data_IF_044530715529
#
_entry.id   IF_044530715529
#
_cell.length_a   1.000
_cell.length_b   1.000
_cell.length_c   1.000
_cell.angle_alpha   90.00
_cell.angle_beta   90.00
_cell.angle_gamma   90.00
#
_symmetry.space_group_name_H-M   'P 1'
#
loop_
_entity.id
_entity.type
_entity.pdbx_description
1 polymer ?
#
# COMPACT_ATOMS: atom_id res chain seq x y z
N UNK A 1 -10.27 -16.77 -14.80
CA UNK A 1 -10.90 -15.97 -14.87
C UNK A 1 -10.83 -14.07 -15.23
N UNK A 2 -10.68 -13.55 -14.52
CA UNK A 2 -9.57 -12.24 -14.31
C UNK A 2 -8.37 -12.16 -15.59
N UNK A 3 -8.06 -13.04 -16.10
CA UNK A 3 -6.98 -13.28 -17.24
C UNK A 3 -7.38 -12.69 -18.51
N UNK A 4 -8.43 -13.67 -18.48
CA UNK A 4 -8.95 -13.17 -20.16
C UNK A 4 -10.07 -12.21 -19.81
N UNK A 5 -10.34 -11.35 -19.40
CA UNK A 5 -11.29 -10.29 -19.44
C UNK A 5 -10.86 -9.20 -20.04
N UNK A 6 -9.27 -9.12 -19.89
CA UNK A 6 -8.23 -8.23 -20.30
C UNK A 6 -7.15 -8.49 -20.95
N UNK A 7 -7.79 -9.64 -22.00
CA UNK A 7 -6.52 -9.65 -23.11
C UNK A 7 -6.84 -8.73 -24.29
N UNK A 8 -8.11 -8.58 -24.38
CA UNK A 8 -8.75 -8.07 -26.02
C UNK A 8 -8.28 -6.60 -26.43
N UNK A 9 -8.36 -5.47 -25.45
CA UNK A 9 -8.48 -3.90 -25.59
C UNK A 9 -7.47 -3.38 -24.82
N UNK A 10 -6.48 -3.00 -24.67
CA UNK A 10 -5.50 -1.86 -24.14
C UNK A 10 -4.34 -1.82 -24.76
N UNK A 11 -4.71 -0.24 -25.21
CA UNK A 11 -3.22 1.06 -25.75
C UNK A 11 -2.19 0.99 -24.52
N UNK A 12 -2.65 0.55 -23.26
CA UNK A 12 -1.54 0.48 -21.93
C UNK A 12 -1.27 -0.47 -21.30
N UNK A 13 -0.53 -0.61 -20.53
CA UNK A 13 0.26 -1.76 -19.65
C UNK A 13 -0.47 -1.50 -18.42
N UNK A 14 -0.71 -2.45 -17.76
CA UNK A 14 -1.30 -2.59 -16.61
C UNK A 14 -1.04 -1.53 -15.70
N UNK A 15 0.44 -1.16 -15.66
CA UNK A 15 0.72 -0.24 -14.84
C UNK A 15 0.33 1.07 -15.25
N UNK A 16 0.37 1.57 -16.64
CA UNK A 16 -0.26 2.49 -16.76
C UNK A 16 -1.54 3.03 -16.38
N UNK A 17 -2.35 1.95 -16.29
CA UNK A 17 -3.64 2.26 -16.14
C UNK A 17 -4.19 1.84 -14.64
N UNK A 18 -2.89 1.49 -13.57
CA UNK A 18 -3.23 1.59 -12.08
C UNK A 18 -2.78 3.11 -12.12
N UNK A 19 -1.15 3.48 -12.86
CA UNK A 19 -1.25 4.91 -12.17
C UNK A 19 -2.26 5.95 -12.47
N UNK A 20 -2.97 5.56 -13.43
CA UNK A 20 -4.02 6.51 -13.79
C UNK A 20 -4.70 6.57 -13.27
N UNK A 21 -5.47 5.40 -12.91
CA UNK A 21 -6.60 5.22 -12.11
C UNK A 21 -6.30 5.67 -10.20
N UNK A 22 -4.66 5.47 -10.19
CA UNK A 22 -4.49 6.25 -8.55
C UNK A 22 -4.63 7.42 -8.95
N UNK A 23 -4.23 8.19 -9.89
CA UNK A 23 -3.99 10.04 -10.02
C UNK A 23 -5.20 10.27 -10.03
N UNK A 24 -6.17 9.56 -10.50
CA UNK A 24 -8.03 10.22 -10.71
C UNK A 24 -8.95 10.15 -9.34
N UNK A 25 -8.34 9.24 -8.44
CA UNK A 25 -8.58 8.98 -7.25
C UNK A 25 -8.34 9.93 -5.94
N UNK A 26 -6.90 10.28 -6.49
CA UNK A 26 -6.47 11.45 -5.61
C UNK A 26 -6.75 12.62 -5.85
N UNK A 27 -7.17 12.77 -7.29
CA UNK A 27 -7.12 14.36 -7.73
C UNK A 27 -8.67 14.78 -7.15
N UNK A 28 -9.56 13.86 -6.40
CA UNK A 28 -11.12 14.32 -5.89
C UNK A 28 -10.45 15.15 -4.49
N UNK A 29 -9.49 14.93 -3.75
CA UNK A 29 -9.39 15.14 -2.77
C UNK A 29 -7.57 16.00 -2.05
N UNK A 30 -7.15 15.47 -3.19
CA UNK A 30 -5.42 15.34 -2.60
C UNK A 30 -4.65 15.66 -4.36
N UNK A 31 -5.42 17.15 -5.16
CA UNK A 31 -4.81 17.64 -5.96
C UNK A 31 -3.68 17.87 -6.21
N UNK A 32 -2.59 18.03 -5.47
CA UNK A 32 -1.22 18.13 -5.35
C UNK A 32 -0.20 17.44 -5.45
N UNK A 33 0.80 17.53 -6.89
CA UNK A 33 1.47 17.14 -7.33
C UNK A 33 2.36 15.96 -6.36
N UNK A 34 2.64 15.76 -5.10
CA UNK A 34 3.15 14.87 -3.96
C UNK A 34 1.82 14.53 -3.41
N UNK A 35 0.65 14.62 -3.15
CA UNK A 35 -0.52 13.57 -3.39
C UNK A 35 -0.49 12.64 -3.90
N UNK A 36 -0.43 13.00 -5.39
CA UNK A 36 -0.96 12.19 -6.77
C UNK A 36 0.09 11.21 -6.46
N UNK A 37 1.39 11.62 -6.89
CA UNK A 37 2.84 10.65 -6.21
C UNK A 37 2.74 9.72 -5.43
N UNK A 38 2.15 9.85 -4.30
CA UNK A 38 1.75 8.97 -2.85
C UNK A 38 1.15 7.85 -2.71
N UNK A 39 0.12 8.18 -3.96
CA UNK A 39 -1.26 7.99 -4.31
C UNK A 39 -0.79 6.51 -5.57
N UNK A 40 0.00 7.45 -6.56
CA UNK A 40 0.47 6.11 -7.56
C UNK A 40 1.68 5.37 -6.78
N UNK A 41 2.39 5.52 -6.15
CA UNK A 41 3.63 5.20 -5.35
C UNK A 41 2.82 3.55 -4.96
N UNK A 42 1.89 3.76 -4.08
CA UNK A 42 0.98 2.54 -2.65
C UNK A 42 0.43 1.99 -3.84
N UNK A 43 -0.13 2.16 -5.07
CA UNK A 43 -1.00 1.83 -5.60
C UNK A 43 0.09 0.66 -7.06
N UNK A 44 1.19 1.54 -7.38
CA UNK A 44 2.40 0.73 -8.04
C UNK A 44 2.82 -0.96 -6.88
N UNK A 45 3.05 -0.75 -6.04
CA UNK A 45 3.66 -1.36 -4.52
C UNK A 45 2.67 -2.54 -4.82
N UNK A 46 1.50 -2.29 -4.67
CA UNK A 46 0.51 -3.31 -4.19
C UNK A 46 0.35 -4.33 -5.71
N UNK A 47 -0.02 -3.47 -6.95
CA UNK A 47 0.47 -3.91 -7.97
C UNK A 47 1.83 -4.75 -8.55
N UNK A 48 2.74 -4.54 -7.67
CA UNK A 48 4.42 -5.16 -8.17
C UNK A 48 4.13 -6.30 -6.96
N UNK A 49 3.47 -6.22 -5.78
CA UNK A 49 3.49 -7.25 -4.59
C UNK A 49 2.56 -8.65 -5.30
N UNK A 50 1.44 -8.13 -5.81
CA UNK A 50 0.15 -9.37 -6.52
C UNK A 50 0.81 -9.89 -7.78
N UNK A 51 1.96 -9.49 -8.59
CA UNK A 51 2.47 -9.94 -9.15
C UNK A 51 3.92 -10.94 -9.47
N UNK A 52 3.63 -10.93 -8.00
CA UNK A 52 5.12 -11.42 -7.22
C UNK A 52 6.38 -11.05 -7.27
N UNK A 53 6.28 -9.76 -7.55
CA UNK A 53 8.06 -9.28 -7.58
C UNK A 53 8.39 -9.34 -5.65
N UNK A 54 10.05 -9.54 -5.73
CA UNK A 54 10.46 -9.34 -4.52
C UNK A 54 10.28 -7.94 -4.14
N UNK A 55 10.55 -7.74 -2.64
CA UNK A 55 11.17 -6.32 -1.79
C UNK A 55 11.76 -5.50 -2.43
N UNK A 56 12.85 -6.14 -3.39
CA UNK A 56 14.22 -5.46 -3.78
C UNK A 56 13.82 -4.66 -4.79
N UNK A 57 13.10 -5.65 -5.90
CA UNK A 57 12.08 -4.96 -7.32
C UNK A 57 11.31 -4.06 -7.14
N UNK A 58 10.42 -3.76 -5.91
CA UNK A 58 9.57 -3.10 -5.44
C UNK A 58 10.41 -1.76 -5.57
N UNK A 59 11.55 -1.88 -4.25
CA UNK A 59 12.59 -0.96 -3.73
C UNK A 59 13.29 -0.14 -5.43
N UNK A 60 13.89 -0.96 -6.19
CA UNK A 60 14.41 -0.32 -7.17
C UNK A 60 13.21 0.33 -8.01
N UNK A 61 12.06 -0.17 -7.73
CA UNK A 61 11.04 0.43 -8.94
C UNK A 61 10.48 1.74 -8.79
N UNK A 62 9.75 1.84 -7.03
CA UNK A 62 9.97 2.95 -6.63
C UNK A 62 10.78 4.01 -6.49
N UNK A 63 12.22 3.86 -6.02
CA UNK A 63 13.26 4.68 -6.48
C UNK A 63 13.42 5.47 -7.68
N UNK A 64 12.76 4.58 -8.58
CA UNK A 64 13.11 4.53 -10.20
C UNK A 64 12.12 6.03 -10.43
N UNK A 65 10.71 5.83 -10.58
CA UNK A 65 9.88 6.37 -11.17
C UNK A 65 9.30 7.22 -10.19
N UNK A 66 9.02 7.48 -8.97
CA UNK A 66 8.75 8.21 -7.99
C UNK A 66 10.44 9.07 -7.36
N UNK A 67 11.54 9.14 -7.76
CA UNK A 67 12.06 9.52 -6.45
C UNK A 67 12.35 9.50 -5.08
N UNK A 68 11.60 8.78 -4.62
CA UNK A 68 12.09 8.33 -3.01
C UNK A 68 13.29 7.80 -2.68
N UNK A 69 13.56 8.28 -1.59
CA UNK A 69 14.86 7.61 -0.75
C UNK A 69 14.00 6.70 -0.08
N UNK A 70 14.53 5.28 -0.61
CA UNK A 70 13.90 4.19 0.40
C UNK A 70 15.33 3.69 1.56
N UNK A 71 16.46 3.98 1.34
CA UNK A 71 17.59 3.27 1.83
C UNK A 71 17.91 3.89 3.16
N UNK A 72 17.12 3.94 4.21
CA UNK A 72 16.83 3.90 5.23
C UNK A 72 15.95 2.54 5.96
N UNK A 73 16.51 2.25 6.91
CA UNK A 73 15.70 1.14 7.83
C UNK A 73 14.79 2.18 8.79
N UNK A 74 13.42 1.21 9.58
CA UNK A 74 12.75 1.74 10.56
C UNK A 74 13.26 1.71 11.75
N UNK A 75 14.85 1.25 11.95
CA UNK A 75 15.65 1.46 13.46
C UNK A 75 16.17 2.98 13.30
N UNK A 76 16.65 3.43 12.11
CA UNK A 76 17.34 4.52 11.63
C UNK A 76 16.09 5.73 12.08
N UNK A 77 15.12 5.45 11.78
CA UNK A 77 14.16 6.60 11.71
C UNK A 77 13.52 6.84 13.29
N UNK A 78 13.25 5.20 13.57
CA UNK A 78 12.47 5.43 14.90
C UNK A 78 12.58 6.53 16.09
N UNK A 79 13.90 6.66 16.14
CA UNK A 79 14.27 7.89 17.17
C UNK A 79 14.11 9.02 16.95
N UNK A 80 13.61 9.59 16.04
CA UNK A 80 13.21 10.83 15.28
C UNK A 80 12.11 10.81 14.76
N UNK A 81 11.49 10.19 14.16
CA UNK A 81 10.54 10.62 13.43
C UNK A 81 9.55 11.02 14.24
N UNK A 82 8.67 12.35 13.40
CA UNK A 82 7.87 12.36 14.25
C UNK A 82 6.71 13.56 12.99
N UNK A 83 5.55 13.22 13.49
CA UNK A 83 4.50 13.58 12.92
C UNK A 83 4.43 14.64 11.74
N UNK A 84 4.70 14.78 10.35
CA UNK A 84 4.79 15.48 9.52
C UNK A 84 3.56 15.83 8.59
N UNK A 85 2.32 15.07 8.59
CA UNK A 85 1.41 15.07 7.40
C UNK A 85 1.74 15.53 6.38
N UNK A 86 2.12 14.95 5.47
CA UNK A 86 2.62 15.20 4.66
C UNK A 86 2.70 13.91 3.80
N UNK A 87 2.27 13.64 2.10
CA UNK A 87 2.93 12.53 1.31
C UNK A 87 3.98 11.94 1.91
N UNK A 88 4.58 13.04 1.25
CA UNK A 88 6.84 12.87 1.57
C UNK A 88 7.05 12.43 2.76
N UNK A 89 6.01 12.86 3.92
CA UNK A 89 6.74 12.28 5.46
C UNK A 89 5.68 11.07 5.56
N UNK A 90 5.19 10.79 5.09
CA UNK A 90 3.95 9.69 5.42
C UNK A 90 4.01 8.06 4.40
N UNK A 91 4.66 8.23 3.20
CA UNK A 91 4.45 6.85 2.02
C UNK A 91 5.96 6.79 1.58
N UNK A 92 7.25 7.43 2.39
CA UNK A 92 8.59 6.74 1.95
C UNK A 92 8.39 5.55 2.81
N UNK A 93 7.89 6.11 4.38
CA UNK A 93 8.36 5.31 5.42
C UNK A 93 7.22 4.19 6.12
N UNK A 94 5.95 4.46 5.16
CA UNK A 94 4.65 3.42 5.19
C UNK A 94 5.52 2.14 4.21
N UNK A 95 6.16 2.61 3.08
CA UNK A 95 7.09 1.82 2.15
C UNK A 95 7.78 0.81 2.79
N UNK A 96 9.18 1.23 3.94
CA UNK A 96 9.70 1.20 4.12
C UNK A 96 9.56 0.06 5.19
N UNK A 97 8.80 0.44 6.05
CA UNK A 97 7.90 -0.39 6.95
C UNK A 97 7.42 -1.85 6.39
N UNK A 98 7.01 -2.15 5.26
CA UNK A 98 6.81 -3.13 4.57
C UNK A 98 7.97 -3.61 4.34
N UNK A 99 8.82 -3.10 3.51
CA UNK A 99 10.10 -3.63 2.85
C UNK A 99 10.99 -4.24 4.61
N UNK A 100 11.51 -3.46 5.34
CA UNK A 100 11.66 -4.35 6.81
C UNK A 100 11.02 -5.15 7.48
N UNK A 101 9.32 -5.41 7.03
CA UNK A 101 8.74 -6.18 7.48
C UNK A 101 9.10 -7.95 7.10
N UNK A 102 9.37 -8.83 8.25
CA UNK A 102 9.46 -10.40 7.57
C UNK A 102 8.03 -11.01 7.51
N UNK A 103 6.77 -10.33 7.85
CA UNK A 103 5.57 -10.83 7.61
C UNK A 103 4.37 -9.47 7.54
N UNK A 104 3.31 -10.15 7.32
CA UNK A 104 2.29 -8.98 7.40
C UNK A 104 2.48 -8.65 9.00
N UNK A 105 2.08 -9.25 10.04
CA UNK A 105 2.05 -8.65 11.61
C UNK A 105 3.26 -7.77 11.75
N UNK A 106 4.45 -7.97 11.60
CA UNK A 106 5.78 -7.50 11.57
C UNK A 106 5.59 -6.32 10.73
N UNK A 107 5.30 -6.13 9.55
CA UNK A 107 4.60 -4.94 8.85
C UNK A 107 4.02 -3.57 9.67
N UNK A 108 3.09 -4.33 9.67
CA UNK A 108 1.96 -3.47 10.54
C UNK A 108 2.68 -3.29 12.20
N UNK A 109 3.56 -3.54 12.68
CA UNK A 109 4.48 -3.38 14.10
C UNK A 109 5.47 -2.61 13.76
N UNK A 110 6.01 -2.86 12.75
CA UNK A 110 6.94 -1.74 12.16
C UNK A 110 6.35 -0.20 12.00
N UNK A 111 4.99 -0.42 10.99
CA UNK A 111 4.64 0.88 11.27
C UNK A 111 4.19 1.34 12.00
N UNK A 112 3.97 0.75 13.28
CA UNK A 112 2.87 1.87 14.66
C UNK A 112 4.32 2.10 15.27
N UNK A 113 5.43 1.13 15.05
CA UNK A 113 6.54 1.46 16.26
C UNK A 113 7.28 3.08 15.74
N UNK A 114 7.41 3.03 14.48
CA UNK A 114 7.94 4.79 14.13
C UNK A 114 7.30 5.64 14.77
N UNK A 115 5.98 5.56 15.28
CA UNK A 115 5.29 6.70 15.43
C UNK A 115 4.31 7.38 14.26
N UNK A 116 4.82 8.81 14.74
CA UNK A 116 4.07 9.67 13.60
C UNK A 116 2.39 9.54 12.97
N UNK A 117 2.21 9.94 12.10
CA UNK A 117 0.78 9.34 11.41
C UNK A 117 0.33 8.11 11.49
N UNK A 118 0.43 7.06 12.73
CA UNK A 118 0.29 5.87 12.68
C UNK A 118 -0.59 5.08 12.01
N UNK A 119 -1.89 5.64 11.79
CA UNK A 119 -2.69 5.32 11.48
C UNK A 119 -2.76 5.52 9.93
N UNK A 120 -2.52 6.17 9.06
CA UNK A 120 -2.09 6.33 7.79
C UNK A 120 -0.83 5.67 7.23
N UNK A 121 0.30 5.67 8.13
CA UNK A 121 1.11 4.77 7.49
C UNK A 121 0.96 3.32 7.71
N UNK A 122 0.21 2.78 8.82
CA UNK A 122 -0.09 1.63 9.02
C UNK A 122 -0.79 1.19 7.94
N UNK A 123 -2.62 1.64 7.89
CA UNK A 123 -3.23 1.52 6.40
C UNK A 123 -2.20 1.38 4.95
N UNK A 124 -1.31 2.15 4.49
CA UNK A 124 -0.59 2.02 3.59
C UNK A 124 0.20 0.91 3.67
N UNK A 125 1.00 0.94 4.86
CA UNK A 125 1.98 -0.17 4.61
C UNK A 125 1.21 -1.63 5.05
N UNK A 126 -0.25 -1.75 5.38
CA UNK A 126 -0.77 -3.12 5.25
C UNK A 126 -1.19 -3.48 4.10
N UNK A 127 -1.91 -2.20 3.51
CA UNK A 127 -2.10 -2.89 1.74
C UNK A 127 -1.17 -3.57 1.21
N UNK A 128 0.05 -2.79 1.27
CA UNK A 128 0.91 -3.54 0.45
C UNK A 128 1.76 -4.93 1.15
N UNK A 129 1.55 -5.01 2.68
CA UNK A 129 1.88 -6.35 3.21
C UNK A 129 0.50 -7.23 2.48
N UNK A 130 -0.52 -6.29 2.79
CA UNK A 130 -1.62 -7.70 2.43
C UNK A 130 -1.40 -8.75 0.97
N UNK A 131 -1.22 -7.65 0.14
CA UNK A 131 -1.04 -8.01 -1.47
C UNK A 131 0.13 -8.89 -1.25
N UNK A 132 1.13 -8.64 -0.39
CA UNK A 132 2.76 -10.00 -1.00
C UNK A 132 2.45 -10.81 -0.22
N UNK A 133 1.81 -10.56 1.18
CA UNK A 133 2.01 -11.87 2.41
C UNK A 133 0.60 -12.65 2.67
N UNK A 134 -0.44 -11.90 2.14
CA UNK A 134 -1.62 -12.02 2.83
C UNK A 134 -1.59 -11.59 4.39
N UNK A 135 -3.25 -11.67 5.00
CA UNK A 135 -3.34 -11.43 6.18
C UNK A 135 -4.11 -12.59 7.17
N UNK A 136 -3.36 -12.98 8.04
CA UNK A 136 -3.05 -14.36 8.89
C UNK A 136 -4.45 -14.02 9.27
N UNK A 137 -5.21 -15.32 9.35
CA UNK A 137 -7.14 -15.39 9.73
C UNK A 137 -7.47 -15.12 10.70
N UNK A 138 -6.09 -14.88 11.80
CA UNK A 138 -6.51 -14.20 13.22
C UNK A 138 -6.77 -13.00 13.65
N UNK A 139 -6.09 -12.32 12.88
CA UNK A 139 -5.74 -10.88 12.92
C UNK A 139 -6.95 -10.00 11.73
N UNK A 140 -7.22 -10.98 10.86
CA UNK A 140 -8.29 -10.62 9.92
C UNK A 140 -9.15 -10.67 10.93
N UNK A 141 -10.07 -11.91 11.31
CA UNK A 141 -11.16 -12.19 12.14
C UNK A 141 -11.30 -10.17 13.29
N UNK A 142 -10.46 -10.48 13.84
CA UNK A 142 -10.38 -9.53 14.76
C UNK A 142 -9.97 -8.04 14.58
N UNK A 143 -9.44 -7.55 13.41
CA UNK A 143 -9.74 -6.86 12.77
C UNK A 143 -11.58 -6.17 12.25
N UNK A 144 -11.69 -7.25 11.49
CA UNK A 144 -13.09 -7.20 10.68
C UNK A 144 -14.20 -6.81 11.96
N UNK A 145 -14.23 -7.75 13.32
CA UNK A 145 -14.64 -7.84 14.19
C UNK A 145 -14.95 -6.52 14.76
N UNK A 146 -14.11 -5.41 14.94
CA UNK A 146 -13.89 -3.78 15.08
C UNK A 146 -14.49 -3.23 13.87
N UNK A 147 -14.89 -3.51 13.09
CA UNK A 147 -15.82 -2.70 12.37
C UNK A 147 -16.65 -2.24 12.53
N UNK A 148 -17.63 -0.97 12.39
CA UNK A 148 -19.14 -1.19 12.35
C UNK A 148 -19.90 -1.96 11.44
N UNK A 149 -21.15 -2.34 11.46
CA UNK A 149 -21.68 -3.47 10.73
C UNK A 149 -21.61 -2.95 9.27
N UNK A 150 -21.93 -2.00 9.23
CA UNK A 150 -22.37 -0.56 7.37
C UNK A 150 -20.77 -1.35 6.86
N UNK A 151 -19.97 -0.86 7.71
CA UNK A 151 -18.52 -1.71 7.07
C UNK A 151 -18.32 -2.59 6.39
N UNK A 152 -18.65 -3.21 7.81
CA UNK A 152 -18.40 -4.86 7.65
C UNK A 152 -19.14 -5.21 6.13
N UNK A 153 -20.07 -5.09 6.03
CA UNK A 153 -21.12 -5.35 4.72
C UNK A 153 -20.01 -5.10 3.61
N UNK A 154 -19.79 -3.69 3.59
CA UNK A 154 -18.72 -3.09 2.50
C UNK A 154 -18.08 -3.71 1.87
N UNK A 155 -17.25 -4.37 2.78
CA UNK A 155 -15.90 -5.01 3.04
C UNK A 155 -16.67 -6.45 2.63
N UNK A 156 -17.14 -7.04 2.74
CA UNK A 156 -17.95 -8.31 2.48
C UNK A 156 -18.15 -8.64 1.06
N UNK A 157 -19.05 -7.42 0.46
CA UNK A 157 -19.55 -7.04 -0.83
C UNK A 157 -18.48 -7.17 -1.63
N UNK A 158 -17.35 -6.54 -0.82
CA UNK A 158 -15.91 -6.25 -1.91
C UNK A 158 -15.27 -6.90 -2.23
N UNK A 159 -14.80 -7.79 -1.15
CA UNK A 159 -14.45 -9.79 -1.04
C UNK A 159 -15.40 -10.32 -2.45
N UNK A 160 -16.59 -10.61 -2.31
CA UNK A 160 -17.18 -11.41 -2.65
C UNK A 160 -17.21 -10.95 -4.56
N UNK A 161 -16.61 -9.61 -4.84
CA UNK A 161 -16.76 -9.31 -5.88
C UNK A 161 -15.09 -9.41 -6.71
N UNK A 162 -14.50 -9.04 -5.98
CA UNK A 162 -13.09 -8.70 -6.22
C UNK A 162 -12.15 -9.02 -5.22
N UNK A 163 -12.48 -10.28 -4.58
CA UNK A 163 -11.14 -10.74 -3.52
C UNK A 163 -11.00 -11.85 -4.74
N UNK A 164 -9.39 -12.06 -4.15
CA UNK A 164 -8.57 -13.49 -4.71
C UNK A 164 -9.46 -14.78 -3.72
N UNK A 165 -9.61 -15.28 -4.29
CA UNK A 165 -9.85 -16.79 -3.79
C UNK A 165 -8.98 -17.74 -3.56
#
# INVERSE_FOLDING_TARGET
MLREIYSDYRPYSVQEEVLAKAKESAECTHNHPEGIKGAQATALCILMARQGASKEEIRKEIEREFGYDLNFTCDDIRPTYTWGGTCQDSVPQAIVTFLDGSDFEDSIRNAISIGGDSDTIGCITGSIAEAFYGIPQDIREKGFAYLPKGFQAIVTTFEEKYGTK
#
